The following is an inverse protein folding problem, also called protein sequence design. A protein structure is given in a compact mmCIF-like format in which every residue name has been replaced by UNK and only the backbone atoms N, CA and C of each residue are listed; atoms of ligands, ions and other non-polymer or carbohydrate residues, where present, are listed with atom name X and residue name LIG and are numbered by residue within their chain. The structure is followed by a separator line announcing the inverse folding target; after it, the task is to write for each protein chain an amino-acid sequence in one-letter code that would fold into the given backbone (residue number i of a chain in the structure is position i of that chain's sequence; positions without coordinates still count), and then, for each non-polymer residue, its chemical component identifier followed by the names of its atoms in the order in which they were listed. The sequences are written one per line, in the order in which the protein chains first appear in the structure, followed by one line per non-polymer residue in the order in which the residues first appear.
data_IF_321279345577
#
_entry.id   IF_321279345577
#
_cell.length_a   1.000
_cell.length_b   1.000
_cell.length_c   1.000
_cell.angle_alpha   90.00
_cell.angle_beta   90.00
_cell.angle_gamma   90.00
#
_symmetry.space_group_name_H-M   'P 1'
#
loop_
_entity.id
_entity.type
_entity.pdbx_description
1 polymer ?
#
# COMPACT_ATOMS: atom_id res chain seq x y z
N UNK A 1 -9.10 14.17 7.34
CA UNK A 1 -8.99 12.97 8.24
C UNK A 1 -7.49 12.86 7.90
N UNK A 2 -6.13 12.84 8.34
CA UNK A 2 -4.91 12.33 8.51
C UNK A 2 -5.03 11.12 9.24
N UNK A 3 -4.69 9.86 8.41
CA UNK A 3 -3.97 8.59 9.30
C UNK A 3 -2.70 8.60 9.89
N UNK A 4 -2.43 8.71 11.33
CA UNK A 4 -1.06 8.33 11.58
C UNK A 4 -1.09 7.23 12.12
N UNK A 5 0.04 6.48 12.03
CA UNK A 5 0.37 5.36 12.99
C UNK A 5 0.23 5.22 14.26
N UNK A 6 -0.38 4.44 14.84
CA UNK A 6 -1.48 4.49 16.45
C UNK A 6 -2.36 4.40 16.13
N UNK A 7 -3.21 4.70 15.12
CA UNK A 7 -4.78 4.97 15.06
C UNK A 7 -5.33 6.61 15.25
N UNK A 8 -4.22 7.48 15.11
CA UNK A 8 -4.95 8.67 15.72
C UNK A 8 -4.95 9.41 14.69
N UNK A 9 -6.15 10.12 14.35
CA UNK A 9 -7.03 10.93 13.53
C UNK A 9 -7.06 12.37 13.70
N UNK A 10 -6.32 12.55 12.76
CA UNK A 10 -5.82 14.61 12.73
C UNK A 10 -7.17 15.31 11.93
N UNK A 11 -7.47 15.73 12.63
CA UNK A 11 -8.52 17.13 11.53
C UNK A 11 -7.84 18.24 11.05
N UNK A 12 -8.09 18.79 9.79
CA UNK A 12 -7.27 19.74 9.19
C UNK A 12 -8.35 20.50 8.98
N UNK A 13 -8.19 21.96 8.52
CA UNK A 13 -9.21 22.83 8.12
C UNK A 13 -7.71 23.61 6.97
N UNK A 14 -8.27 23.55 5.75
CA UNK A 14 -7.25 23.75 4.51
C UNK A 14 -8.07 24.98 3.58
N UNK A 15 -7.49 26.22 3.26
CA UNK A 15 -7.75 27.04 2.22
C UNK A 15 -7.43 26.42 1.32
N UNK A 16 -8.03 26.97 -0.10
CA UNK A 16 -7.93 26.68 -1.65
C UNK A 16 -6.87 27.49 -1.63
N UNK A 17 -6.00 27.06 -2.53
CA UNK A 17 -5.99 25.33 -3.21
C UNK A 17 -4.91 24.74 -2.89
N UNK A 18 -5.64 23.73 -2.07
CA UNK A 18 -4.68 22.65 -1.51
C UNK A 18 -4.83 21.24 -2.52
N UNK A 19 -3.77 20.36 -2.37
CA UNK A 19 -3.50 19.12 -2.63
C UNK A 19 -3.80 18.31 -1.62
N UNK A 20 -4.57 17.09 -1.61
CA UNK A 20 -5.29 15.88 -0.70
C UNK A 20 -4.62 14.35 -1.85
N UNK A 21 -3.25 13.80 -0.93
CA UNK A 21 -3.46 12.48 -0.90
C UNK A 21 -4.73 11.38 -0.58
N UNK A 22 -4.97 10.84 -1.52
CA UNK A 22 -6.00 9.95 -0.74
C UNK A 22 -5.63 8.13 -0.46
N UNK A 23 -5.82 7.75 0.34
CA UNK A 23 -5.77 6.83 0.78
C UNK A 23 -6.51 5.25 0.54
N UNK A 24 -5.88 4.10 0.09
CA UNK A 24 -7.06 2.95 -0.42
C UNK A 24 -8.57 2.71 0.72
N UNK A 25 -8.29 2.98 1.81
CA UNK A 25 -9.33 3.07 2.87
C UNK A 25 -10.50 4.34 3.16
N UNK A 26 -10.16 5.09 2.14
CA UNK A 26 -11.23 6.60 2.20
C UNK A 26 -12.44 6.01 1.98
N UNK A 27 -12.31 5.49 0.41
CA UNK A 27 -14.10 5.35 0.04
C UNK A 27 -14.15 3.98 -0.62
N UNK A 28 -15.14 3.25 -0.76
CA UNK A 28 -15.52 2.29 -1.18
C UNK A 28 -15.81 2.51 -2.72
N UNK A 29 -14.81 2.01 -3.91
CA UNK A 29 -15.33 2.59 -5.53
C UNK A 29 -16.72 2.03 -5.88
N UNK A 30 -17.36 2.91 -6.01
CA UNK A 30 -18.70 2.39 -6.94
C UNK A 30 -18.12 1.59 -7.99
N UNK A 31 -18.91 0.43 -8.62
CA UNK A 31 -19.39 -0.27 -9.39
C UNK A 31 -19.71 0.91 -10.76
N UNK A 32 -18.78 1.09 -11.83
CA UNK A 32 -19.62 2.14 -13.09
C UNK A 32 -20.84 1.04 -13.61
N UNK A 33 -21.60 1.87 -14.34
CA UNK A 33 -22.56 1.14 -15.43
C UNK A 33 -21.94 1.34 -16.48
N UNK A 34 -22.36 0.15 -17.84
CA UNK A 34 -21.94 -0.01 -18.69
C UNK A 34 -22.27 1.58 -20.09
N UNK A 35 -23.27 2.32 -19.64
CA UNK A 35 -23.07 3.55 -20.60
C UNK A 35 -21.84 4.31 -19.90
N UNK A 36 -21.27 4.23 -18.61
CA UNK A 36 -20.31 5.38 -17.72
C UNK A 36 -19.27 4.74 -18.44
N UNK A 37 -19.07 3.47 -18.49
CA UNK A 37 -17.80 2.95 -19.23
C UNK A 37 -17.64 3.44 -20.55
N UNK A 38 -18.76 2.81 -21.29
CA UNK A 38 -18.28 3.34 -22.86
C UNK A 38 -18.17 5.17 -23.36
N UNK A 39 -18.93 5.66 -21.97
CA UNK A 39 -18.94 6.93 -22.13
C UNK A 39 -17.02 7.74 -22.27
N UNK A 40 -16.69 6.95 -20.81
CA UNK A 40 -15.09 7.16 -20.15
C UNK A 40 -14.42 6.38 -21.52
N UNK A 41 -14.93 5.69 -22.43
CA UNK A 41 -13.84 5.05 -23.13
C UNK A 41 -13.59 5.98 -24.66
N UNK A 42 -14.73 6.89 -24.98
CA UNK A 42 -14.84 7.93 -25.90
C UNK A 42 -13.99 9.12 -25.80
N UNK A 43 -13.58 9.66 -24.32
CA UNK A 43 -12.96 10.60 -23.74
C UNK A 43 -11.82 10.43 -24.44
N UNK A 44 -11.17 12.04 -25.09
CA UNK A 44 -10.08 11.70 -25.58
C UNK A 44 -8.66 12.33 -24.20
N UNK A 45 -8.01 11.48 -24.68
CA UNK A 45 -6.51 11.20 -23.45
C UNK A 45 -5.90 12.62 -24.38
N UNK A 46 -5.63 13.48 -23.48
CA UNK A 46 -4.40 14.30 -24.32
C UNK A 46 -2.99 13.79 -23.41
N UNK A 47 -2.19 13.54 -24.36
CA UNK A 47 -0.62 13.41 -23.98
C UNK A 47 0.01 14.23 -24.08
N UNK A 48 0.72 14.89 -22.64
CA UNK A 48 1.46 15.78 -22.41
C UNK A 48 2.84 15.16 -22.56
N UNK A 49 3.86 15.54 -23.50
CA UNK A 49 5.18 14.75 -23.69
C UNK A 49 6.09 16.17 -22.70
N UNK A 50 6.80 15.21 -22.24
CA UNK A 50 8.27 16.02 -21.31
C UNK A 50 8.85 17.14 -21.06
N UNK A 51 9.19 17.25 -22.85
CA UNK A 51 9.97 18.18 -23.19
C UNK A 51 9.38 19.59 -23.19
N UNK A 52 8.43 19.75 -22.82
CA UNK A 52 7.95 21.03 -22.48
C UNK A 52 7.82 21.58 -20.74
N UNK A 53 8.26 20.42 -19.89
CA UNK A 53 8.66 20.50 -18.50
C UNK A 53 9.79 20.83 -18.23
N UNK A 54 10.17 21.90 -17.84
CA UNK A 54 11.50 21.95 -17.36
C UNK A 54 12.19 21.23 -15.98
N UNK A 55 12.02 19.94 -16.02
CA UNK A 55 11.72 18.88 -15.01
C UNK A 55 13.55 18.55 -14.55
N UNK A 56 14.49 18.09 -14.40
CA UNK A 56 15.39 17.82 -13.84
C UNK A 56 15.53 16.49 -12.96
N UNK A 57 15.93 15.21 -13.45
CA UNK A 57 16.03 14.17 -12.49
C UNK A 57 17.08 14.06 -11.42
N UNK A 58 17.07 13.79 -10.21
CA UNK A 58 17.62 13.81 -9.38
C UNK A 58 18.08 12.88 -8.72
N UNK A 59 17.72 12.02 -8.99
CA UNK A 59 17.84 10.17 -8.03
C UNK A 59 19.13 9.05 -9.30
N UNK A 60 19.65 8.73 -8.96
CA UNK A 60 20.50 7.68 -9.57
C UNK A 60 20.08 6.17 -9.16
N UNK A 61 19.58 5.41 -9.97
CA UNK A 61 18.76 4.03 -9.91
C UNK A 61 20.69 2.77 -9.78
N UNK A 62 20.56 2.47 -8.29
CA UNK A 62 21.56 1.77 -8.23
C UNK A 62 21.37 0.17 -8.33
N UNK A 63 20.36 -0.39 -7.91
CA UNK A 63 19.99 -1.44 -8.28
C UNK A 63 18.97 -1.95 -7.83
N UNK A 64 18.41 -3.11 -8.02
CA UNK A 64 16.86 -4.14 -8.20
C UNK A 64 16.98 -5.95 -7.43
N UNK A 65 17.04 -6.00 -6.49
CA UNK A 65 17.04 -7.02 -6.32
C UNK A 65 15.37 -7.73 -5.68
N UNK A 66 14.92 -9.08 -5.97
CA UNK A 66 14.09 -9.74 -5.81
C UNK A 66 13.91 -10.42 -4.09
N UNK A 67 12.84 -9.68 -3.62
CA UNK A 67 12.98 -10.22 -1.88
C UNK A 67 13.31 -11.65 -2.25
N UNK A 68 13.84 -12.60 -1.23
CA UNK A 68 14.26 -13.78 -1.08
C UNK A 68 13.29 -14.51 -1.36
N UNK A 69 13.02 -16.29 -1.43
CA UNK A 69 12.24 -17.29 -1.05
C UNK A 69 11.52 -16.98 0.14
N UNK A 70 10.43 -17.60 0.47
CA UNK A 70 9.69 -17.37 1.75
C UNK A 70 10.59 -18.60 2.54
N UNK A 71 10.58 -18.68 4.07
CA UNK A 71 11.14 -19.86 4.75
C UNK A 71 10.68 -20.87 4.52
N UNK A 72 10.84 -22.21 5.12
CA UNK A 72 9.80 -23.17 5.09
C UNK A 72 8.42 -23.40 6.06
N UNK A 73 7.32 -23.65 6.20
CA UNK A 73 6.63 -23.26 7.10
C UNK A 73 7.04 -24.92 7.48
N UNK A 74 7.32 -24.37 9.08
CA UNK A 74 7.68 -24.97 10.28
C UNK A 74 5.59 -25.62 10.25
N UNK A 75 5.35 -27.33 10.26
CA UNK A 75 4.04 -28.11 10.55
C UNK A 75 4.55 -28.17 12.30
N UNK A 76 3.72 -27.03 13.31
CA UNK A 76 3.86 -27.97 15.08
C UNK A 76 3.18 -29.35 14.98
N UNK A 77 3.62 -30.47 15.60
CA UNK A 77 2.98 -31.58 15.86
C UNK A 77 3.31 -32.04 17.27
N UNK A 78 2.08 -32.62 17.76
CA UNK A 78 2.29 -32.65 19.52
C UNK A 78 0.81 -32.70 20.15
N UNK A 79 0.61 -32.44 21.00
CA UNK A 79 -0.39 -31.99 22.18
C UNK A 79 -0.50 -30.68 22.02
N UNK A 80 -2.11 -30.09 22.19
CA UNK A 80 -2.08 -29.00 22.88
C UNK A 80 -0.98 -27.87 23.09
N UNK A 81 -0.63 -28.62 24.25
CA UNK A 81 0.23 -27.55 25.18
C UNK A 81 1.86 -27.60 25.00
N UNK A 82 2.29 -28.84 24.05
CA UNK A 82 3.15 -28.90 23.21
C UNK A 82 3.66 -27.82 22.36
N UNK A 83 2.23 -28.18 21.33
CA UNK A 83 2.37 -27.15 20.58
C UNK A 83 2.36 -25.87 20.60
N UNK A 84 1.50 -24.92 21.66
CA UNK A 84 1.69 -23.77 21.93
C UNK A 84 2.93 -23.43 22.74
N UNK A 85 3.71 -24.25 23.62
CA UNK A 85 5.30 -23.92 24.26
C UNK A 85 6.39 -24.06 22.95
N UNK A 86 5.63 -24.78 21.90
CA UNK A 86 6.71 -24.76 20.72
C UNK A 86 6.63 -23.61 19.89
N UNK A 87 5.34 -23.06 19.81
CA UNK A 87 4.99 -21.74 19.29
C UNK A 87 5.53 -20.22 19.53
N UNK A 88 5.50 -20.32 20.72
CA UNK A 88 6.29 -18.96 22.05
C UNK A 88 7.60 -19.02 21.74
N UNK A 89 7.83 -20.35 21.91
CA UNK A 89 9.63 -20.50 21.72
C UNK A 89 9.94 -19.91 20.49
N UNK A 90 9.43 -20.65 19.26
CA UNK A 90 9.92 -19.91 18.12
C UNK A 90 9.78 -18.25 17.81
N UNK A 91 8.24 -17.40 18.05
CA UNK A 91 8.15 -16.76 17.84
C UNK A 91 8.78 -15.31 18.53
N UNK A 92 9.24 -15.92 19.74
CA UNK A 92 10.49 -15.24 20.76
C UNK A 92 11.63 -14.91 20.00
N UNK A 93 12.06 -16.22 19.39
CA UNK A 93 13.18 -16.69 18.82
C UNK A 93 13.33 -15.53 17.48
N UNK A 94 12.35 -15.68 16.47
CA UNK A 94 12.18 -14.71 15.30
C UNK A 94 11.75 -13.02 15.81
N UNK A 95 11.86 -12.79 17.18
CA UNK A 95 11.55 -10.96 17.58
C UNK A 95 10.56 -10.56 16.80
N UNK A 96 9.53 -11.54 16.84
CA UNK A 96 7.47 -11.25 16.24
C UNK A 96 6.96 -10.75 17.61
N UNK A 97 7.41 -10.81 18.87
CA UNK A 97 7.04 -10.31 20.18
C UNK A 97 8.01 -9.60 20.52
#
# INVERSE_FOLDING_TARGET
TKKIDGGVKQEYSLNLPAIIGADKGLNTPRYPNLPGIMKAKRKPIEEVSWEGLNISDNFSFTNYNLPGERPSVDMLTGTEEEQVNQLITKLKEQKAL
#
